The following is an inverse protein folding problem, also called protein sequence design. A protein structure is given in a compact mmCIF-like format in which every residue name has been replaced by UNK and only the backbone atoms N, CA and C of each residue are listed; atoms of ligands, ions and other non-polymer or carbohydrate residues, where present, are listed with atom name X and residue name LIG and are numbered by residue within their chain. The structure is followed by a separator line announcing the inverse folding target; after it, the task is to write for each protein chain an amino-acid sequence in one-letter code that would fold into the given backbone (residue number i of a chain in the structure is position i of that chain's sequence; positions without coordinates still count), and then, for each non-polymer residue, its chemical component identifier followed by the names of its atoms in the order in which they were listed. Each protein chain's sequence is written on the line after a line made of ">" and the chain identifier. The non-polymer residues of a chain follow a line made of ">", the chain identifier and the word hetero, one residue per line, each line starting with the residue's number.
data_IF_455218540790
#
_entry.id   IF_455218540790
#
_cell.length_a   1.000
_cell.length_b   1.000
_cell.length_c   1.000
_cell.angle_alpha   90.00
_cell.angle_beta   90.00
_cell.angle_gamma   90.00
#
_symmetry.space_group_name_H-M   'P 1'
#
loop_
_entity.id
_entity.type
_entity.pdbx_description
1 polymer ?
#
# COMPACT_ATOMS: atom_id res chain seq x y z
N UNK A 1 8.49 -23.29 -3.20
CA UNK A 1 8.30 -24.08 -1.53
C UNK A 1 6.65 -24.49 -1.19
N UNK A 2 5.67 -24.22 -1.03
CA UNK A 2 4.79 -25.36 -0.44
C UNK A 2 4.23 -26.37 -1.31
N UNK A 3 5.31 -26.93 -2.86
CA UNK A 3 5.38 -27.98 -3.39
C UNK A 3 6.87 -28.73 -3.13
N UNK A 4 7.42 -28.48 -2.38
CA UNK A 4 9.15 -28.92 -2.13
C UNK A 4 8.55 -29.93 -1.20
N UNK A 5 8.71 -31.25 -1.69
CA UNK A 5 8.84 -32.51 -0.94
C UNK A 5 9.58 -32.23 0.76
N UNK A 6 9.42 -32.18 1.56
CA UNK A 6 9.91 -32.13 3.24
C UNK A 6 10.37 -30.84 3.95
N UNK A 7 9.39 -29.89 3.03
CA UNK A 7 9.23 -28.58 3.03
C UNK A 7 8.51 -28.20 4.42
N UNK A 8 8.11 -27.73 5.53
CA UNK A 8 7.59 -26.78 5.76
C UNK A 8 7.35 -25.26 6.43
N UNK A 9 6.49 -24.90 6.54
CA UNK A 9 6.28 -23.11 6.53
C UNK A 9 5.39 -22.84 7.74
N UNK A 10 6.13 -21.66 7.93
CA UNK A 10 5.27 -21.46 9.18
C UNK A 10 5.74 -19.70 9.37
N UNK A 11 4.18 -19.01 8.42
CA UNK A 11 4.07 -17.63 8.58
C UNK A 11 3.29 -16.81 9.53
N UNK A 12 4.74 -16.28 9.59
CA UNK A 12 4.20 -14.87 10.79
C UNK A 12 3.38 -13.56 10.20
N UNK A 13 2.54 -12.97 10.59
CA UNK A 13 2.10 -11.45 10.22
C UNK A 13 1.69 -10.63 11.77
N UNK A 14 2.39 -9.59 11.79
CA UNK A 14 2.45 -8.73 12.46
C UNK A 14 0.57 -8.41 12.94
N UNK A 15 -0.52 -8.50 11.72
CA UNK A 15 -1.55 -8.45 11.88
C UNK A 15 -2.48 -9.44 12.18
N UNK A 16 -3.44 -9.68 13.33
CA UNK A 16 -4.23 -10.86 13.90
C UNK A 16 -4.77 -11.57 12.34
N UNK A 17 -5.20 -10.80 11.00
CA UNK A 17 -5.55 -11.00 10.09
C UNK A 17 -4.77 -10.92 8.96
N UNK A 18 -4.34 -12.05 7.89
CA UNK A 18 -3.34 -12.49 7.36
C UNK A 18 -3.69 -11.77 5.90
N UNK A 19 -2.72 -11.68 4.62
CA UNK A 19 -2.85 -11.19 3.33
C UNK A 19 -2.53 -9.17 3.48
N UNK A 20 -1.97 -8.69 4.50
CA UNK A 20 -1.35 -7.70 4.26
C UNK A 20 -1.54 -6.46 3.69
N UNK A 21 -0.97 -5.66 2.38
CA UNK A 21 -1.66 -4.67 1.92
C UNK A 21 -3.05 -4.87 1.10
N UNK A 22 -3.45 -6.30 0.45
CA UNK A 22 -4.48 -6.72 -0.32
C UNK A 22 -5.92 -6.51 0.63
N UNK A 23 -5.36 -7.03 1.97
CA UNK A 23 -6.63 -6.38 2.77
C UNK A 23 -6.52 -5.03 3.58
N UNK A 24 -5.53 -4.46 3.82
CA UNK A 24 -5.39 -3.18 4.35
C UNK A 24 -4.52 -2.25 3.70
N UNK A 25 -4.58 -1.92 2.50
CA UNK A 25 -3.78 -1.14 1.21
C UNK A 25 -4.60 -1.16 -0.14
N UNK A 26 -5.40 -2.20 -0.26
CA UNK A 26 -5.90 -2.27 -1.65
C UNK A 26 -7.75 -1.53 -1.28
N UNK A 27 -7.66 -0.43 -2.21
CA UNK A 27 -8.92 -0.12 -1.66
C UNK A 27 -10.30 -0.64 -1.21
N UNK A 28 -10.93 -0.38 -0.63
CA UNK A 28 -12.36 -1.38 -0.41
C UNK A 28 -13.07 -1.63 -1.72
N UNK A 29 -13.23 -0.85 -2.95
CA UNK A 29 -14.25 -0.48 -4.09
C UNK A 29 -13.45 -1.01 -5.63
N UNK A 30 -12.01 -2.44 -4.95
CA UNK A 30 -11.60 -3.07 -6.01
C UNK A 30 -11.74 -4.34 -5.44
N UNK A 31 -12.88 -4.81 -5.45
CA UNK A 31 -13.21 -6.05 -5.01
C UNK A 31 -13.08 -7.51 -6.28
N UNK A 32 -12.30 -6.73 -7.59
CA UNK A 32 -11.59 -7.88 -8.40
C UNK A 32 -9.92 -8.00 -7.68
N UNK A 33 -9.32 -6.51 -7.44
CA UNK A 33 -7.92 -7.03 -6.92
C UNK A 33 -7.74 -8.16 -5.56
N UNK A 34 -8.89 -7.86 -5.01
CA UNK A 34 -9.30 -8.29 -3.45
C UNK A 34 -9.28 -9.76 -3.85
N UNK A 35 -10.27 -10.30 -4.80
CA UNK A 35 -10.56 -11.53 -5.51
C UNK A 35 -9.30 -12.66 -5.25
N UNK A 36 -7.69 -11.70 -5.45
CA UNK A 36 -6.72 -13.12 -5.19
C UNK A 36 -6.40 -13.30 -3.95
N UNK A 37 -7.19 -13.38 -2.90
CA UNK A 37 -7.23 -13.62 -1.62
C UNK A 37 -8.09 -15.27 -1.98
N UNK A 38 -8.61 -15.57 -2.82
CA UNK A 38 -9.21 -16.95 -2.99
C UNK A 38 -8.03 -17.80 -3.73
N UNK A 39 -7.13 -17.26 -4.29
CA UNK A 39 -6.02 -18.39 -4.81
C UNK A 39 -4.95 -18.53 -3.56
N UNK A 40 -4.60 -17.26 -2.76
CA UNK A 40 -3.76 -17.48 -1.52
C UNK A 40 -4.52 -18.30 -0.34
N UNK A 41 -5.66 -18.62 -0.35
CA UNK A 41 -6.21 -19.60 0.65
C UNK A 41 -5.47 -21.21 0.05
N UNK A 42 -5.86 -21.65 -1.14
CA UNK A 42 -5.54 -22.88 -1.74
C UNK A 42 -3.94 -23.06 -1.70
N UNK A 43 -3.28 -21.83 -1.13
CA UNK A 43 -2.14 -22.12 -0.78
C UNK A 43 -1.60 -22.70 0.61
N UNK A 44 -2.29 -21.72 1.63
CA UNK A 44 -2.66 -21.69 2.87
C UNK A 44 -3.27 -22.69 3.43
N UNK A 45 -4.26 -23.52 2.65
CA UNK A 45 -5.19 -24.82 2.70
C UNK A 45 -3.97 -25.76 3.02
N UNK A 46 -2.88 -25.76 2.43
CA UNK A 46 -1.76 -26.90 2.63
C UNK A 46 -1.45 -26.97 4.56
N UNK A 47 -1.41 -28.66 4.54
CA UNK A 47 -1.03 -29.04 5.95
C UNK A 47 0.20 -29.19 6.22
N UNK A 48 1.38 -28.56 5.50
CA UNK A 48 2.67 -28.21 5.76
C UNK A 48 2.75 -26.64 6.02
N UNK A 49 1.59 -25.87 6.05
CA UNK A 49 1.89 -24.82 6.43
C UNK A 49 1.26 -24.15 7.55
N UNK A 50 1.84 -23.43 8.25
CA UNK A 50 0.86 -22.76 9.44
C UNK A 50 1.04 -21.34 9.30
N UNK A 51 -0.27 -20.65 10.11
CA UNK A 51 -0.30 -19.18 10.06
C UNK A 51 0.07 -18.34 11.82
N UNK A 52 0.70 -17.72 12.18
CA UNK A 52 1.00 -17.28 13.49
C UNK A 52 0.40 -15.63 13.30
N UNK A 53 -0.72 -15.00 13.20
CA UNK A 53 -0.88 -13.88 13.19
C UNK A 53 -0.87 -13.07 14.55
N UNK A 54 -1.07 -11.78 14.57
CA UNK A 54 -0.79 -10.95 16.13
C UNK A 54 0.56 -11.80 16.39
N UNK A 55 1.65 -11.59 15.45
CA UNK A 55 3.37 -12.07 16.12
C UNK A 55 4.01 -10.82 15.63
N UNK A 56 4.45 -9.69 16.07
CA UNK A 56 5.70 -8.72 15.82
C UNK A 56 6.77 -9.20 15.65
N UNK A 57 7.58 -8.87 14.88
CA UNK A 57 8.73 -8.94 14.49
C UNK A 57 9.33 -7.26 14.95
N UNK A 58 9.99 -7.14 16.13
CA UNK A 58 10.87 -8.18 16.95
C UNK A 58 10.50 -8.41 17.89
N UNK A 59 9.21 -7.82 18.32
CA UNK A 59 8.78 -7.47 19.86
C UNK A 59 8.59 -8.52 20.50
N UNK A 60 7.85 -9.80 19.57
CA UNK A 60 7.56 -11.08 20.19
C UNK A 60 8.25 -11.99 19.75
N UNK A 61 8.99 -12.16 18.31
CA UNK A 61 9.83 -13.25 18.15
C UNK A 61 11.37 -12.29 17.21
N UNK A 62 12.17 -12.41 17.39
CA UNK A 62 13.55 -11.82 16.88
C UNK A 62 14.37 -12.61 15.59
N UNK A 63 15.00 -11.95 15.11
CA UNK A 63 15.86 -13.30 14.21
C UNK A 63 16.78 -14.32 14.96
N UNK A 64 17.59 -13.93 16.08
CA UNK A 64 18.14 -14.95 16.68
C UNK A 64 17.24 -16.13 16.93
N UNK A 65 15.99 -15.48 17.23
CA UNK A 65 14.91 -16.84 17.76
C UNK A 65 14.39 -17.57 16.56
N UNK A 66 13.85 -17.16 15.58
CA UNK A 66 13.66 -17.26 14.48
C UNK A 66 14.50 -18.19 14.12
N UNK A 67 15.89 -18.31 14.12
CA UNK A 67 17.18 -18.96 14.00
C UNK A 67 17.30 -20.09 14.40
N UNK A 68 16.73 -20.36 15.62
CA UNK A 68 16.60 -21.35 16.44
C UNK A 68 16.21 -22.57 15.60
N UNK A 69 14.56 -21.99 15.65
CA UNK A 69 13.39 -23.04 15.21
C UNK A 69 13.37 -23.70 13.89
N UNK A 70 14.12 -22.54 12.47
CA UNK A 70 14.11 -22.89 10.96
C UNK A 70 15.61 -23.00 10.91
N UNK A 71 15.48 -23.85 9.41
CA UNK A 71 16.60 -23.82 8.79
C UNK A 71 17.19 -22.52 8.13
N UNK A 72 15.65 -21.44 7.50
CA UNK A 72 15.84 -20.43 7.08
C UNK A 72 15.02 -19.52 7.29
N UNK A 73 14.69 -18.04 7.07
CA UNK A 73 13.93 -17.08 7.51
C UNK A 73 14.36 -16.42 5.92
N UNK A 74 12.70 -16.21 5.46
CA UNK A 74 12.77 -15.20 4.76
C UNK A 74 11.94 -13.89 5.41
N UNK A 75 12.34 -12.98 5.05
CA UNK A 75 11.33 -11.50 5.29
C UNK A 75 10.86 -11.28 4.07
N UNK A 76 9.34 -10.84 4.23
CA UNK A 76 8.90 -10.38 3.17
C UNK A 76 7.60 -8.75 3.65
N UNK A 77 7.91 -8.64 4.34
CA UNK A 77 7.37 -7.27 4.97
C UNK A 77 6.47 -6.27 4.81
N UNK A 78 7.18 -6.22 3.08
CA UNK A 78 6.10 -5.28 2.64
C UNK A 78 7.10 -3.85 2.75
N UNK A 79 6.07 -2.46 2.15
CA UNK A 79 6.36 -0.98 2.61
C UNK A 79 5.35 -0.60 3.32
N UNK A 80 5.09 0.08 4.26
CA UNK A 80 4.10 0.96 4.96
C UNK A 80 3.97 1.81 5.19
N UNK A 81 5.17 2.57 4.97
CA UNK A 81 5.57 3.97 5.57
C UNK A 81 5.80 4.45 4.49
N UNK A 82 4.88 6.19 4.41
CA UNK A 82 5.26 6.64 3.39
C UNK A 82 6.40 7.38 2.83
N UNK A 83 6.86 7.44 2.13
CA UNK A 83 8.00 8.24 1.25
C UNK A 83 8.16 9.84 1.93
N UNK A 84 8.86 10.71 2.88
CA UNK A 84 9.26 11.59 3.06
C UNK A 84 9.36 12.31 2.02
N UNK A 85 8.39 13.71 1.94
CA UNK A 85 8.16 15.10 0.76
C UNK A 85 9.27 16.22 1.56
N UNK A 86 10.49 16.91 1.33
CA UNK A 86 11.09 17.27 1.96
C UNK A 86 10.68 18.81 1.64
N UNK A 87 9.30 19.23 2.20
CA UNK A 87 8.62 20.68 1.64
C UNK A 87 8.37 21.48 2.79
N UNK A 88 8.40 22.69 3.03
CA UNK A 88 7.83 23.66 4.23
C UNK A 88 6.27 22.98 4.29
N UNK A 89 6.00 23.42 5.66
CA UNK A 89 4.42 22.83 5.90
C UNK A 89 4.07 21.45 6.22
N UNK A 90 5.01 20.68 6.19
CA UNK A 90 5.12 18.89 5.57
C UNK A 90 4.35 18.25 7.27
N UNK A 91 4.82 19.22 8.24
CA UNK A 91 4.31 18.62 9.90
C UNK A 91 2.97 19.46 10.44
N UNK A 92 2.01 20.33 9.36
CA UNK A 92 0.94 20.77 9.96
C UNK A 92 -0.41 20.44 9.91
N UNK A 93 -0.95 20.50 10.79
CA UNK A 93 -2.75 20.04 11.07
C UNK A 93 -3.69 19.86 9.85
N UNK A 94 -3.78 18.84 9.47
CA UNK A 94 -4.19 18.81 7.48
C UNK A 94 -3.54 18.59 6.89
N UNK A 95 -2.23 17.81 7.44
CA UNK A 95 -1.50 17.24 6.25
C UNK A 95 -1.45 16.03 6.43
N UNK A 96 -1.42 14.98 5.85
CA UNK A 96 -1.25 14.20 6.09
C UNK A 96 -0.56 12.82 5.06
N UNK A 97 0.01 11.58 5.51
CA UNK A 97 0.34 10.38 4.90
C UNK A 97 -0.84 9.88 4.24
N UNK A 98 -0.56 9.36 2.57
CA UNK A 98 -1.67 8.43 1.82
C UNK A 98 -1.63 6.96 2.88
N UNK A 99 -0.45 6.90 3.53
CA UNK A 99 -0.49 5.58 4.08
C UNK A 99 -1.32 4.97 5.32
N UNK A 100 -1.09 6.35 6.04
CA UNK A 100 -2.12 6.53 7.63
C UNK A 100 -3.73 6.61 6.64
N UNK A 101 -4.05 7.55 6.00
CA UNK A 101 -5.14 7.20 5.19
C UNK A 101 -6.21 5.56 4.48
N UNK A 102 -5.06 5.71 3.83
CA UNK A 102 -5.40 4.21 3.25
C UNK A 102 -5.54 2.72 4.36
N UNK A 103 -4.66 3.05 5.32
CA UNK A 103 -4.44 1.75 6.54
C UNK A 103 -6.11 2.15 7.07
N UNK A 104 -6.99 3.72 7.61
CA UNK A 104 -8.18 4.06 8.07
C UNK A 104 -8.94 3.22 7.67
N UNK A 105 -9.03 3.88 6.14
CA UNK A 105 -10.12 3.42 5.43
C UNK A 105 -10.82 1.62 4.88
N UNK A 106 -8.97 0.97 5.00
CA UNK A 106 -9.12 -0.22 5.21
C UNK A 106 -9.41 -1.16 6.67
N UNK A 107 -9.52 -0.45 7.73
CA UNK A 107 -9.66 -0.65 9.03
C UNK A 107 -8.66 -1.64 9.60
N UNK A 108 -6.96 -0.79 9.25
CA UNK A 108 -6.18 -1.03 10.35
C UNK A 108 -6.08 -0.97 11.37
N UNK A 109 -5.77 -1.98 11.99
CA UNK A 109 -5.65 -1.72 13.93
C UNK A 109 -5.06 -1.04 14.58
N UNK A 110 -4.08 -0.59 14.25
CA UNK A 110 -2.75 0.17 14.53
C UNK A 110 -3.01 1.78 14.29
N UNK A 111 -4.05 2.42 13.75
CA UNK A 111 -4.28 3.81 13.69
C UNK A 111 -5.83 4.10 14.05
N UNK A 112 -6.09 5.39 14.05
CA UNK A 112 -7.08 6.00 14.73
C UNK A 112 -8.33 5.89 14.43
N UNK A 113 -9.43 5.24 15.16
CA UNK A 113 -10.49 5.21 14.02
C UNK A 113 -11.85 6.07 13.86
N UNK A 114 -11.29 7.33 14.20
CA UNK A 114 -11.79 8.53 13.20
C UNK A 114 -10.56 9.30 12.50
N UNK A 115 -10.98 10.02 11.51
CA UNK A 115 -10.51 10.45 10.33
C UNK A 115 -10.96 11.71 10.24
N UNK A 116 -9.82 13.56 10.79
CA UNK A 116 -10.41 14.32 10.14
C UNK A 116 -10.93 14.70 8.66
N UNK A 117 -12.23 14.63 8.47
CA UNK A 117 -12.45 14.72 6.48
C UNK A 117 -13.44 16.35 6.52
N UNK A 118 -12.71 17.33 7.69
CA UNK A 118 -13.42 18.58 7.96
C UNK A 118 -13.32 19.33 6.27
N UNK A 119 -12.46 19.01 5.44
CA UNK A 119 -11.89 20.11 4.45
C UNK A 119 -12.71 19.70 2.90
N UNK A 120 -13.30 21.16 3.09
CA UNK A 120 -13.82 20.89 1.35
C UNK A 120 -13.24 20.91 0.32
N UNK A 121 -11.86 21.01 0.12
CA UNK A 121 -10.78 21.45 -0.64
C UNK A 121 -9.66 20.91 -0.65
N UNK A 122 -9.63 19.47 -0.96
CA UNK A 122 -8.27 18.79 -0.31
C UNK A 122 -7.21 18.27 -1.84
N UNK A 123 -6.02 18.31 -1.40
CA UNK A 123 -5.18 18.07 -2.63
C UNK A 123 -4.66 16.69 -2.02
N UNK A 124 -4.30 16.29 -3.63
CA UNK A 124 -3.45 14.56 -3.04
C UNK A 124 -2.29 14.89 -4.51
N UNK A 125 -1.33 14.88 -3.57
CA UNK A 125 0.39 15.04 -4.08
C UNK A 125 0.76 13.55 -4.49
N UNK A 126 0.83 13.47 -5.68
CA UNK A 126 1.40 12.06 -6.58
C UNK A 126 0.48 12.05 -7.74
N UNK A 127 0.79 10.98 -8.52
CA UNK A 127 0.29 10.01 -9.71
C UNK A 127 0.07 9.12 -9.73
N UNK A 128 0.64 8.49 -9.16
CA UNK A 128 0.50 6.99 -8.84
C UNK A 128 -0.77 6.34 -8.47
N UNK A 129 -1.08 4.80 -8.73
CA UNK A 129 -2.65 4.38 -8.60
C UNK A 129 -2.91 4.53 -7.11
N UNK A 130 -1.87 4.56 -5.54
CA UNK A 130 -2.74 5.02 -4.36
C UNK A 130 -3.08 6.57 -4.57
N UNK A 131 -2.59 7.72 -5.49
CA UNK A 131 -2.81 9.35 -5.40
C UNK A 131 -4.50 8.94 -5.58
N UNK A 132 -4.90 8.28 -7.21
CA UNK A 132 -6.16 8.05 -7.18
C UNK A 132 -7.05 7.68 -6.34
N UNK A 133 -6.46 6.01 -5.44
CA UNK A 133 -7.50 5.89 -4.76
C UNK A 133 -8.06 6.65 -3.63
N UNK A 134 -6.81 7.54 -2.92
CA UNK A 134 -7.36 8.30 -2.29
C UNK A 134 -8.01 9.39 -2.66
N UNK A 135 -8.03 10.32 -3.70
CA UNK A 135 -8.86 11.10 -4.53
C UNK A 135 -9.72 10.42 -4.48
N UNK A 136 -10.24 9.01 -5.25
CA UNK A 136 -11.40 8.69 -5.34
C UNK A 136 -12.07 8.26 -4.16
N UNK A 137 -11.43 7.64 -2.60
CA UNK A 137 -12.30 7.61 -1.62
C UNK A 137 -12.79 8.97 -1.08
N UNK A 138 -11.95 9.83 -1.33
CA UNK A 138 -12.18 11.51 -0.42
C UNK A 138 -13.47 11.80 -1.74
N UNK A 139 -13.38 11.53 -2.97
CA UNK A 139 -14.09 12.05 -3.94
C UNK A 139 -16.31 11.21 -3.83
N UNK A 140 -15.75 9.97 -3.49
CA UNK A 140 -17.21 9.41 -3.44
C UNK A 140 -17.57 9.59 -2.31
N UNK A 141 -19.41 9.47 -2.19
CA UNK A 141 -20.16 9.46 -0.94
C UNK A 141 -19.97 8.31 -0.14
N UNK A 142 -20.15 8.00 0.79
CA UNK A 142 -20.10 7.21 1.87
C UNK A 142 -20.78 5.60 1.59
N UNK A 143 -22.51 6.14 0.64
CA UNK A 143 -23.30 5.24 0.15
C UNK A 143 -22.55 4.25 -0.88
N UNK A 144 -21.74 4.97 -1.67
CA UNK A 144 -20.91 4.37 -2.88
C UNK A 144 -20.44 2.81 -2.31
N UNK A 145 -19.41 3.68 -1.08
CA UNK A 145 -18.76 2.77 -0.51
C UNK A 145 -19.45 1.15 0.52
N UNK A 146 -20.40 1.37 0.78
CA UNK A 146 -21.60 0.88 1.73
C UNK A 146 -21.70 -0.69 1.47
N UNK A 147 -22.02 -0.76 0.05
CA UNK A 147 -21.34 -2.48 -0.33
C UNK A 147 -20.37 -3.08 -0.55
N UNK A 148 -19.45 -2.14 -0.25
CA UNK A 148 -17.72 -2.87 -0.10
C UNK A 148 -17.28 -3.45 1.43
N UNK A 149 -16.15 -3.87 1.67
CA UNK A 149 -15.55 -4.30 3.28
C UNK A 149 -15.36 -3.11 4.26
N UNK A 150 -15.74 -1.91 4.01
CA UNK A 150 -15.31 -0.98 4.87
C UNK A 150 -15.68 -0.89 6.24
N UNK A 151 -15.45 -1.02 7.00
CA UNK A 151 -15.93 -1.05 8.53
C UNK A 151 -16.85 0.11 8.83
N UNK A 152 -17.25 -0.15 10.03
CA UNK A 152 -18.71 0.72 10.21
C UNK A 152 -18.32 1.79 10.68
N UNK A 153 -16.96 2.39 11.44
CA UNK A 153 -16.42 3.40 12.03
C UNK A 153 -16.01 4.08 10.50
N UNK A 154 -15.54 3.42 9.47
CA UNK A 154 -15.10 4.09 8.07
C UNK A 154 -16.58 4.76 7.53
N UNK A 155 -17.01 3.75 7.37
CA UNK A 155 -18.62 4.46 6.69
C UNK A 155 -18.81 5.96 7.37
N UNK A 156 -19.36 5.96 9.00
CA UNK A 156 -19.89 7.13 10.00
C UNK A 156 -18.89 8.15 9.35
N UNK A 157 -17.66 8.17 9.34
CA UNK A 157 -16.75 8.76 9.13
C UNK A 157 -16.55 9.67 7.52
N UNK A 158 -16.81 9.05 7.08
CA UNK A 158 -17.40 9.35 5.17
C UNK A 158 -18.77 9.75 5.25
N UNK A 159 -19.62 9.46 5.82
CA UNK A 159 -20.63 10.50 5.64
C UNK A 159 -20.66 11.35 6.18
N UNK A 160 -19.34 11.89 7.22
CA UNK A 160 -19.36 13.14 7.84
C UNK A 160 -18.18 13.92 6.74
N UNK A 161 -17.80 13.13 5.98
CA UNK A 161 -16.74 13.76 4.75
C UNK A 161 -17.71 15.20 4.12
N UNK A 162 -16.65 16.23 4.33
CA UNK A 162 -16.94 17.57 3.89
C UNK A 162 -16.21 18.09 2.31
N UNK A 163 -15.64 17.02 1.97
CA UNK A 163 -14.33 17.02 0.74
C UNK A 163 -15.76 17.10 -0.48
N UNK A 164 -15.81 18.15 -1.37
CA UNK A 164 -16.33 18.59 -2.75
C UNK A 164 -15.05 18.79 -3.73
N UNK A 165 -14.33 19.54 -3.87
CA UNK A 165 -13.26 19.52 -4.53
C UNK A 165 -11.68 18.66 -4.06
N UNK A 166 -11.58 17.66 -4.76
CA UNK A 166 -10.28 17.11 -4.56
C UNK A 166 -9.37 17.02 -6.22
N UNK A 167 -8.16 17.58 -6.12
CA UNK A 167 -7.26 18.31 -6.40
C UNK A 167 -5.96 17.28 -6.49
N UNK A 168 -5.71 16.66 -7.80
CA UNK A 168 -4.55 15.29 -7.95
C UNK A 168 -3.53 16.39 -8.40
N UNK A 169 -2.28 16.38 -7.95
CA UNK A 169 -1.40 17.29 -8.51
C UNK A 169 0.21 16.04 -8.89
N UNK A 170 0.00 16.24 -10.18
CA UNK A 170 1.33 15.79 -10.85
C UNK A 170 2.82 16.52 -11.29
N UNK A 171 3.76 16.51 -10.64
CA UNK A 171 4.99 17.49 -11.52
C UNK A 171 5.45 16.71 -12.90
N UNK A 172 4.86 16.17 -13.06
CA UNK A 172 5.13 15.67 -14.92
C UNK A 172 3.96 15.45 -15.56
N UNK A 173 4.30 15.39 -16.41
CA UNK A 173 2.92 15.38 -17.50
C UNK A 173 2.39 13.88 -17.76
N UNK A 174 0.94 13.81 -18.65
CA UNK A 174 0.37 12.65 -18.46
C UNK A 174 0.82 11.56 -19.04
N UNK A 175 2.43 11.57 -19.74
CA UNK A 175 2.66 10.29 -20.36
C UNK A 175 4.05 9.82 -19.30
N UNK A 176 4.33 10.90 -17.62
CA UNK A 176 4.56 10.30 -17.20
C UNK A 176 3.84 9.92 -15.99
N UNK A 177 2.95 10.07 -16.12
CA UNK A 177 1.44 9.80 -15.13
C UNK A 177 1.78 7.99 -14.98
N UNK A 178 2.20 7.58 -13.10
CA UNK A 178 2.22 6.19 -13.36
C UNK A 178 0.62 5.29 -12.90
N UNK A 179 -0.61 5.45 -12.91
CA UNK A 179 -1.48 5.03 -13.21
C UNK A 179 -1.22 3.88 -13.58
N UNK A 180 -2.53 2.94 -13.48
CA UNK A 180 -2.71 2.03 -14.03
C UNK A 180 -4.11 2.31 -15.37
N UNK A 181 -4.02 2.16 -16.73
CA UNK A 181 -5.38 2.68 -17.37
C UNK A 181 -6.90 2.34 -16.44
N UNK A 182 -7.08 1.09 -16.26
CA UNK A 182 -7.64 0.93 -15.18
C UNK A 182 -8.23 1.16 -14.09
N UNK A 183 -7.41 1.64 -12.99
CA UNK A 183 -7.52 2.93 -12.03
C UNK A 183 -8.03 4.19 -12.28
N UNK A 184 -7.52 4.63 -13.10
CA UNK A 184 -7.76 5.78 -13.84
C UNK A 184 -9.12 6.22 -14.57
N UNK A 185 -9.52 5.25 -14.98
CA UNK A 185 -11.23 5.04 -15.65
C UNK A 185 -12.07 5.31 -14.36
N UNK A 186 -11.65 4.16 -13.64
CA UNK A 186 -12.61 3.93 -12.01
C UNK A 186 -13.27 5.49 -11.61
N UNK A 187 -12.42 6.65 -11.82
CA UNK A 187 -12.54 7.39 -11.34
C UNK A 187 -13.60 8.15 -12.12
N UNK A 188 -14.11 7.72 -13.38
CA UNK A 188 -15.34 8.25 -14.28
C UNK A 188 -16.66 7.11 -14.00
N UNK A 189 -16.61 6.05 -13.16
CA UNK A 189 -17.74 5.56 -13.13
C UNK A 189 -18.69 5.81 -12.08
N UNK A 190 -18.12 7.04 -10.99
CA UNK A 190 -19.38 7.22 -10.10
C UNK A 190 -20.07 8.12 -10.76
N UNK A 191 -21.03 8.12 -10.36
CA UNK A 191 -22.42 8.85 -10.35
C UNK A 191 -22.15 10.57 -9.91
N UNK A 192 -21.36 10.59 -9.00
CA UNK A 192 -21.30 11.43 -8.08
C UNK A 192 -19.48 12.42 -8.32
N UNK A 193 -18.97 11.92 -9.20
CA UNK A 193 -17.19 12.42 -9.44
C UNK A 193 -18.02 12.79 -10.71
N UNK A 194 -17.59 14.17 -11.17
CA UNK A 194 -17.23 14.79 -12.23
C UNK A 194 -14.95 15.06 -12.16
N UNK A 195 -14.73 14.06 -13.59
CA UNK A 195 -13.06 14.15 -13.27
C UNK A 195 -13.20 15.33 -14.37
N UNK A 196 -11.98 16.13 -13.98
CA UNK A 196 -11.71 17.73 -14.73
C UNK A 196 -10.24 17.41 -14.61
N UNK A 197 -9.76 17.86 -16.46
CA UNK A 197 -9.09 17.88 -16.79
C UNK A 197 -8.07 19.00 -17.54
N UNK A 198 -7.26 19.76 -17.21
CA UNK A 198 -7.36 21.46 -18.11
C UNK A 198 -6.70 21.13 -19.62
N UNK A 199 -7.13 21.24 -20.20
CA UNK A 199 -6.62 21.03 -21.93
C UNK A 199 -4.95 21.83 -21.95
N UNK A 200 -4.58 22.70 -20.83
CA UNK A 200 -3.12 23.10 -21.12
C UNK A 200 -2.14 22.31 -20.26
N UNK A 201 -2.88 21.14 -19.24
CA UNK A 201 -2.19 20.20 -19.04
C UNK A 201 -1.81 18.52 -19.56
N UNK A 202 -2.45 19.26 -21.33
CA UNK A 202 -2.02 18.23 -22.26
C UNK A 202 -1.03 18.42 -22.91
N UNK A 203 0.44 18.38 -22.45
CA UNK A 203 1.45 18.66 -23.59
C UNK A 203 2.84 17.42 -23.80
N UNK A 204 2.89 17.23 -24.49
CA UNK A 204 4.15 15.92 -24.57
C UNK A 204 5.27 16.75 -25.85
N UNK A 205 6.79 16.64 -25.58
CA UNK A 205 7.48 16.58 -25.78
C UNK A 205 7.97 15.35 -26.94
N UNK A 206 9.48 15.23 -27.52
CA UNK A 206 9.48 14.09 -27.88
C UNK A 206 9.80 12.81 -27.09
N UNK A 207 10.49 12.89 -25.90
CA UNK A 207 10.85 11.86 -24.81
C UNK A 207 9.71 11.28 -24.45
N UNK A 208 8.30 12.36 -24.06
CA UNK A 208 7.07 12.02 -23.66
C UNK A 208 6.51 10.76 -24.72
N UNK A 209 6.72 11.54 -26.02
CA UNK A 209 6.19 10.63 -27.09
C UNK A 209 6.75 9.21 -27.08
N UNK A 210 8.33 9.17 -26.96
CA UNK A 210 9.22 8.02 -27.10
C UNK A 210 8.55 7.17 -25.82
N UNK A 211 7.97 7.46 -24.72
CA UNK A 211 7.75 6.78 -23.59
C UNK A 211 6.28 6.20 -24.48
N UNK A 212 5.23 6.96 -24.84
CA UNK A 212 4.14 6.46 -25.29
C UNK A 212 4.08 5.72 -26.43
N UNK A 213 5.07 5.45 -27.20
CA UNK A 213 4.98 4.49 -27.90
C UNK A 213 6.33 3.19 -27.69
N UNK A 214 6.83 3.27 -26.71
CA UNK A 214 7.25 2.73 -26.06
C UNK A 214 6.79 2.06 -25.14
N UNK A 215 5.69 2.39 -24.39
CA UNK A 215 4.63 1.16 -23.19
C UNK A 215 2.89 2.25 -23.39
N UNK A 216 2.48 0.72 -24.01
CA UNK A 216 0.87 0.64 -24.09
C UNK A 216 0.34 1.25 -22.89
N UNK A 217 0.37 1.33 -21.83
CA UNK A 217 -0.10 1.20 -21.05
C UNK A 217 0.32 3.14 -20.50
N UNK A 218 1.02 3.50 -20.91
CA UNK A 218 1.49 5.28 -20.58
C UNK A 218 0.58 5.62 -21.88
N UNK A 219 0.26 5.07 -22.81
CA UNK A 219 -0.22 5.64 -24.16
C UNK A 219 -2.00 5.59 -23.95
N UNK A 220 -2.67 4.36 -23.47
CA UNK A 220 -3.69 4.39 -22.59
C UNK A 220 -4.13 5.43 -22.09
N UNK A 221 -3.18 5.65 -21.01
CA UNK A 221 -3.94 6.53 -19.56
C UNK A 221 -3.77 7.98 -20.62
N UNK A 222 -2.88 8.32 -21.09
CA UNK A 222 -2.51 9.60 -22.01
C UNK A 222 -3.40 9.78 -22.78
N UNK A 223 -4.19 8.79 -23.37
CA UNK A 223 -5.27 9.07 -24.40
C UNK A 223 -6.97 9.66 -23.71
N UNK A 224 -6.71 8.75 -22.32
CA UNK A 224 -7.95 9.05 -21.33
C UNK A 224 -7.95 10.34 -20.86
N UNK A 225 -6.82 10.93 -20.46
CA UNK A 225 -6.82 12.28 -20.03
C UNK A 225 -6.83 13.03 -21.42
N UNK A 226 -6.31 12.91 -22.89
CA UNK A 226 -6.91 13.70 -23.69
C UNK A 226 -8.29 14.10 -23.69
N UNK A 227 -8.87 12.44 -23.81
CA UNK A 227 -10.24 12.65 -24.10
C UNK A 227 -10.97 13.32 -22.57
N UNK A 228 -10.87 13.62 -21.62
CA UNK A 228 -11.53 14.28 -20.74
C UNK A 228 -10.85 15.57 -20.78
N UNK A 229 -10.08 16.08 -20.97
CA UNK A 229 -8.96 17.39 -21.22
C UNK A 229 -10.05 17.71 -22.53
N UNK A 230 -11.24 17.20 -23.32
CA UNK A 230 -12.00 18.12 -24.20
C UNK A 230 -13.51 17.73 -23.87
N UNK A 231 -14.01 16.86 -23.09
CA UNK A 231 -15.07 16.98 -22.86
C UNK A 231 -16.07 18.27 -22.27
N UNK A 232 -17.31 18.27 -22.60
CA UNK A 232 -17.77 19.49 -21.65
C UNK A 232 -17.88 18.23 -20.23
N UNK A 233 -17.63 19.86 -19.13
CA UNK A 233 -17.39 19.62 -17.78
C UNK A 233 -19.10 19.65 -17.53
N UNK A 234 -19.14 18.56 -16.84
CA UNK A 234 -21.01 18.09 -16.32
C UNK A 234 -20.77 18.82 -14.76
N UNK A 235 -21.86 18.31 -14.29
CA UNK A 235 -23.01 19.27 -13.13
C UNK A 235 -23.03 18.18 -11.93
N UNK A 236 -21.78 16.88 -11.96
CA UNK A 236 -21.72 16.30 -10.57
C UNK A 236 -21.56 16.82 -9.71
N UNK A 237 -22.00 16.16 -8.36
CA UNK A 237 -22.02 17.13 -7.35
C UNK A 237 -20.05 17.54 -6.43
N UNK A 238 -19.43 15.98 -6.76
CA UNK A 238 -18.15 16.34 -6.46
C UNK A 238 -17.06 16.61 -7.74
N UNK A 239 -16.30 17.36 -7.69
CA UNK A 239 -15.53 17.42 -8.14
C UNK A 239 -14.03 16.53 -8.24
N UNK A 240 -13.48 16.08 -8.62
CA UNK A 240 -11.92 15.46 -9.41
C UNK A 240 -10.95 16.78 -10.50
N UNK A 241 -10.05 17.22 -9.92
CA UNK A 241 -9.60 17.88 -10.96
C UNK A 241 -7.79 16.96 -10.55
N UNK A 242 -7.66 16.70 -12.43
CA UNK A 242 -6.19 16.03 -12.09
C UNK A 242 -5.03 16.78 -12.61
N UNK A 243 -4.39 17.37 -12.22
CA UNK A 243 -3.31 18.46 -12.60
C UNK A 243 -2.03 18.05 -12.94
N UNK A 244 -1.15 18.18 -14.01
CA UNK A 244 -0.15 18.22 -14.68
C UNK A 244 0.81 18.90 -14.13
N UNK A 245 1.98 18.97 -14.43
CA UNK A 245 3.03 20.19 -14.57
C UNK A 245 3.21 21.18 -13.49
N UNK A 246 2.57 20.73 -12.27
CA UNK A 246 2.72 21.16 -11.02
C UNK A 246 3.55 20.71 -10.01
N UNK A 247 4.27 21.26 -9.55
CA UNK A 247 5.54 20.84 -8.64
C UNK A 247 4.73 20.91 -7.33
N UNK A 248 4.29 20.40 -6.18
CA UNK A 248 4.47 21.03 -5.07
C UNK A 248 5.78 21.35 -4.39
N UNK A 249 5.92 23.08 -3.85
CA UNK A 249 6.76 23.09 -3.18
C UNK A 249 6.87 23.75 -1.75
N UNK A 250 5.30 24.09 -1.11
CA UNK A 250 5.42 24.50 0.22
C UNK A 250 4.14 23.88 0.39
N UNK A 251 3.42 23.88 1.67
CA UNK A 251 2.31 23.34 2.55
C UNK A 251 1.81 24.91 3.19
N UNK A 252 0.83 25.61 2.64
CA UNK A 252 0.70 27.02 3.58
C UNK A 252 -0.03 26.54 4.66
N UNK A 253 0.49 27.07 5.73
CA UNK A 253 -0.03 27.36 6.96
C UNK A 253 -0.64 28.57 7.74
N UNK A 254 -1.77 28.96 8.68
CA UNK A 254 -1.73 29.40 9.43
C UNK A 254 -2.40 29.01 10.99
N UNK A 255 -1.85 29.70 11.67
CA UNK A 255 -2.06 29.21 13.26
C UNK A 255 -1.85 26.90 13.13
N UNK A 256 -0.70 27.05 12.90
CA UNK A 256 -0.30 25.33 12.92
C UNK A 256 -1.37 24.41 11.84
N UNK A 257 -2.29 24.75 11.18
CA UNK A 257 -3.17 24.20 10.37
C UNK A 257 -3.13 24.30 8.81
N UNK A 258 -2.94 23.69 8.04
CA UNK A 258 -2.93 23.96 6.36
C UNK A 258 -4.13 25.07 6.18
N UNK A 259 -3.79 25.65 5.24
CA UNK A 259 -4.61 26.69 4.66
C UNK A 259 -4.67 27.08 3.24
N UNK A 260 -3.50 26.38 2.67
CA UNK A 260 -3.12 26.38 1.02
C UNK A 260 -1.90 25.27 0.92
N UNK A 261 -1.33 25.32 -0.57
CA UNK A 261 -0.33 24.45 -0.78
C UNK A 261 -0.41 25.45 -2.08
N UNK A 262 1.20 25.89 -2.19
CA UNK A 262 2.24 26.63 -3.44
C UNK A 262 2.45 25.59 -4.47
N UNK A 263 2.24 25.19 -5.50
CA UNK A 263 3.51 24.78 -6.58
C UNK A 263 3.98 25.62 -7.16
N UNK A 264 4.78 25.10 -8.27
CA UNK A 264 5.85 25.53 -9.67
C UNK A 264 5.45 25.06 -10.56
N UNK A 265 5.03 25.70 -11.61
CA UNK A 265 4.86 25.19 -12.76
C UNK A 265 5.76 24.64 -13.66
N UNK A 266 5.83 23.62 -14.23
CA UNK A 266 7.00 23.03 -14.59
C UNK A 266 6.42 22.67 -16.02
N UNK A 267 7.63 22.51 -17.14
CA UNK A 267 8.09 22.33 -18.39
C UNK A 267 8.65 21.40 -18.64
N UNK A 268 8.45 20.86 -19.32
CA UNK A 268 9.12 19.60 -20.19
C UNK A 268 10.23 20.19 -21.07
N UNK A 269 11.36 19.28 -21.13
CA UNK A 269 12.84 19.61 -21.01
C UNK A 269 13.50 18.94 -22.62
N UNK A 270 12.50 18.25 -23.24
CA UNK A 270 12.46 17.86 -24.58
C UNK A 270 12.84 16.21 -24.03
N UNK A 271 13.18 15.71 -23.01
CA UNK A 271 13.44 14.13 -22.41
C UNK A 271 12.27 13.66 -21.68
N UNK A 272 11.58 13.94 -22.04
CA UNK A 272 10.30 13.75 -20.93
C UNK A 272 10.26 13.27 -19.55
N UNK A 273 11.36 14.35 -19.38
CA UNK A 273 11.77 15.24 -17.57
C UNK A 273 10.88 16.62 -17.50
N UNK A 274 10.81 17.13 -16.49
CA UNK A 274 10.28 18.97 -16.54
C UNK A 274 11.62 19.49 -15.37
N UNK A 275 11.64 20.86 -15.73
CA UNK A 275 12.43 21.71 -14.87
C UNK A 275 11.17 23.13 -14.43
N UNK A 276 11.50 23.22 -13.41
CA UNK A 276 10.91 24.76 -12.79
C UNK A 276 10.82 25.64 -14.13
N UNK A 277 9.72 26.30 -14.01
CA UNK A 277 9.51 27.77 -14.35
C UNK A 277 9.92 28.74 -13.65
N UNK A 278 9.48 28.87 -12.76
CA UNK A 278 9.70 30.08 -11.99
C UNK A 278 8.42 30.79 -11.48
N UNK A 279 7.45 29.99 -12.60
CA UNK A 279 6.06 30.68 -12.07
C UNK A 279 5.17 29.53 -10.86
N UNK A 280 5.00 30.45 -9.77
CA UNK A 280 3.96 29.96 -8.48
C UNK A 280 2.57 30.34 -8.83
N UNK A 281 1.78 29.10 -7.81
CA UNK A 281 0.44 29.30 -8.22
C UNK A 281 0.12 28.84 -6.51
N UNK A 282 -0.94 29.49 -5.74
CA UNK A 282 -1.23 29.03 -4.08
C UNK A 282 -2.61 28.70 -4.83
N UNK A 283 -2.99 27.10 -3.97
CA UNK A 283 -4.09 26.85 -4.39
C UNK A 283 -5.08 26.85 -2.69
N UNK A 284 -6.22 27.21 -3.01
CA UNK A 284 -6.80 26.94 -1.72
C UNK A 284 -7.39 25.46 -1.29
N UNK A 285 -7.13 25.33 -0.33
CA UNK A 285 -7.09 23.94 -0.27
C UNK A 285 -6.67 23.89 1.46
N UNK A 286 -7.17 22.84 2.44
CA UNK A 286 -7.31 23.06 3.48
C UNK A 286 -6.95 21.47 4.23
N UNK A 287 -6.91 20.28 3.08
CA UNK A 287 -6.29 18.82 3.51
C UNK A 287 -4.80 18.91 2.65
N UNK A 288 -4.48 18.41 3.34
CA UNK A 288 -3.04 17.85 2.03
C UNK A 288 -2.64 16.44 2.54
N UNK A 289 -2.79 15.44 1.45
CA UNK A 289 -2.72 13.55 1.01
C UNK A 289 -1.51 13.80 0.20
N UNK A 290 -0.38 13.06 0.97
CA UNK A 290 0.75 13.04 0.34
C UNK A 290 1.02 11.84 -0.01
N UNK A 291 0.92 11.25 -1.15
CA UNK A 291 0.68 9.86 -2.05
C UNK A 291 1.90 9.84 -2.86
N UNK A 292 3.14 10.21 -2.44
CA UNK A 292 4.24 10.23 -3.30
C UNK A 292 5.23 8.96 -3.51
N UNK A 293 4.57 7.82 -2.83
CA UNK A 293 5.22 6.48 -2.71
C UNK A 293 5.46 5.79 -1.24
N UNK A 294 5.60 4.67 -0.58
CA UNK A 294 5.82 4.17 0.36
C UNK A 294 7.47 3.72 0.58
N UNK A 295 7.82 3.71 1.42
CA UNK A 295 8.98 3.03 2.33
C UNK A 295 8.91 1.86 2.55
N UNK A 296 9.88 0.41 2.79
CA UNK A 296 9.73 -0.16 3.82
C UNK A 296 10.32 0.08 5.25
N UNK A 297 10.06 -0.53 6.25
CA UNK A 297 10.62 0.16 7.48
C UNK A 297 12.09 -1.17 8.20
N UNK A 298 12.72 -0.02 8.57
CA UNK A 298 13.88 -0.72 8.64
C UNK A 298 13.63 -2.20 9.71
N UNK A 299 14.15 -3.10 9.23
CA UNK A 299 13.79 -4.84 10.31
C UNK A 299 15.48 -4.45 11.03
N UNK A 300 15.27 -4.48 12.61
CA UNK A 300 16.28 -4.74 13.30
C UNK A 300 16.86 -6.13 13.07
N UNK A 301 18.37 -6.05 13.51
CA UNK A 301 19.25 -7.15 13.18
C UNK A 301 19.37 -7.59 11.20
N UNK A 302 18.55 -6.48 10.30
CA UNK A 302 18.83 -6.66 8.91
C UNK A 302 20.02 -5.68 8.66
N UNK A 303 21.00 -6.05 7.65
CA UNK A 303 21.31 -4.80 7.11
C UNK A 303 20.57 -3.86 6.16
N UNK A 304 20.50 -2.54 6.27
CA UNK A 304 19.74 -1.67 5.45
C UNK A 304 20.43 -0.69 4.74
N UNK A 305 20.22 -0.29 3.52
CA UNK A 305 20.22 0.47 2.59
C UNK A 305 19.48 1.46 3.08
N UNK A 306 20.22 2.83 3.44
CA UNK A 306 19.08 4.21 3.80
C UNK A 306 18.41 4.41 1.93
N UNK A 307 19.69 4.29 1.54
CA UNK A 307 19.00 5.38 -0.10
C UNK A 307 17.86 4.72 -0.73
N UNK A 308 17.93 3.33 -0.93
CA UNK A 308 16.79 2.69 -1.20
C UNK A 308 15.90 2.23 -0.47
N UNK A 309 15.71 2.30 0.47
CA UNK A 309 15.08 1.96 2.32
C UNK A 309 14.90 0.37 1.65
N UNK A 310 15.33 -0.73 1.53
CA UNK A 310 15.69 -1.33 1.31
C UNK A 310 16.08 -3.07 1.98
N UNK A 311 16.38 -3.58 2.01
CA UNK A 311 17.34 -4.74 2.69
C UNK A 311 18.59 -5.18 1.65
N UNK A 312 19.45 -4.72 1.94
CA UNK A 312 20.72 -5.91 0.49
C UNK A 312 20.44 -6.72 0.47
N UNK A 313 20.42 -7.29 -0.63
CA UNK A 313 20.18 -8.61 -1.55
C UNK A 313 21.13 -9.11 -2.63
N UNK A 314 21.65 -10.66 -2.64
CA UNK A 314 22.23 -10.89 -3.64
C UNK A 314 21.08 -12.05 -4.02
N UNK A 315 19.73 -11.34 -5.48
CA UNK A 315 19.28 -12.94 -5.87
C UNK A 315 18.02 -13.19 -4.48
N UNK A 316 18.13 -12.05 -3.28
CA UNK A 316 17.26 -12.44 -2.13
C UNK A 316 17.75 -12.78 -1.65
N UNK A 317 19.39 -13.10 -1.32
CA UNK A 317 20.07 -13.66 0.37
C UNK A 317 20.32 -12.05 0.71
N UNK A 318 20.22 -12.00 1.69
CA UNK A 318 20.27 -11.04 2.67
C UNK A 318 22.17 -10.77 2.87
N UNK A 319 22.91 -9.68 2.49
CA UNK A 319 23.94 -9.28 2.47
C UNK A 319 24.55 -8.44 3.04
N UNK A 320 24.99 -8.68 4.19
CA UNK A 320 25.67 -7.74 5.31
C UNK A 320 26.97 -6.90 4.91
N UNK A 321 27.53 -5.74 5.07
CA UNK A 321 27.93 -4.80 4.38
C UNK A 321 29.23 -5.41 4.78
N UNK A 322 30.03 -6.65 4.95
CA UNK A 322 31.05 -7.03 4.31
C UNK A 322 30.80 -7.56 3.37
N UNK A 323 29.69 -7.95 2.56
CA UNK A 323 29.44 -8.45 1.33
C UNK A 323 29.45 -9.60 1.04
N UNK A 324 28.64 -10.36 2.27
CA UNK A 324 28.92 -11.80 3.09
C UNK A 324 27.53 -11.87 2.80
N UNK A 325 26.61 -13.05 2.55
CA UNK A 325 25.34 -13.79 2.74
C UNK A 325 25.69 -13.72 4.70
N UNK A 326 24.45 -13.21 4.97
CA UNK A 326 23.86 -13.06 6.31
C UNK A 326 22.99 -14.79 5.99
N UNK A 327 23.83 -15.98 6.66
CA UNK A 327 23.65 -17.28 6.79
C UNK A 327 21.94 -17.60 6.91
N UNK A 328 21.63 -18.32 5.59
CA UNK A 328 20.24 -18.95 6.04
C UNK A 328 19.30 -17.31 5.97
N UNK A 329 19.31 -16.18 5.93
CA UNK A 329 18.35 -15.09 5.82
C UNK A 329 17.78 -14.32 4.81
N UNK A 330 16.99 -14.60 4.09
CA UNK A 330 16.23 -14.32 2.79
C UNK A 330 15.42 -13.08 2.67
N UNK A 331 15.33 -11.98 2.28
CA UNK A 331 14.29 -11.00 1.73
C UNK A 331 13.42 -11.21 -0.04
N UNK A 332 12.04 -10.91 0.14
CA UNK A 332 11.53 -10.92 -1.06
C UNK A 332 10.80 -9.41 -0.96
N UNK A 333 9.85 -9.17 -2.22
CA UNK A 333 8.77 -8.46 -2.30
C UNK A 333 9.57 -7.22 -2.24
N UNK A 334 8.85 -6.34 -1.62
CA UNK A 334 8.92 -4.65 -1.60
C UNK A 334 10.07 -3.93 -0.73
N UNK A 335 9.82 -5.42 0.52
CA UNK A 335 11.59 -4.70 0.96
C UNK A 335 12.91 -5.31 0.40
N UNK A 336 12.78 -6.01 -0.45
CA UNK A 336 13.92 -6.26 -1.27
C UNK A 336 13.62 -5.06 -2.31
N UNK A 337 13.01 -4.75 -3.15
CA UNK A 337 12.92 -4.11 -3.96
C UNK A 337 12.59 -2.88 -4.03
N UNK A 338 11.89 -2.27 -2.84
CA UNK A 338 10.94 -1.33 -2.90
C UNK A 338 10.09 -1.47 -3.14
N UNK A 339 8.62 -0.10 -3.29
CA UNK A 339 6.94 -0.75 -3.65
C UNK A 339 7.15 0.05 -4.66
N UNK A 340 7.65 -1.29 -6.01
CA UNK A 340 7.67 -1.27 -7.46
C UNK A 340 6.57 -2.22 -7.87
N UNK A 341 5.70 -1.81 -8.41
CA UNK A 341 4.81 -3.03 -9.45
C UNK A 341 3.72 -3.16 -8.54
N UNK A 342 2.39 -4.04 -9.36
CA UNK A 342 1.23 -4.51 -9.00
C UNK A 342 0.88 -5.65 -8.21
N UNK A 343 0.26 -6.18 -7.35
CA UNK A 343 0.33 -7.48 -6.61
C UNK A 343 0.43 -7.95 -8.00
N UNK A 344 1.28 -9.93 -7.75
CA UNK A 344 1.41 -10.45 -8.76
C UNK A 344 2.91 -9.95 -9.61
N UNK A 345 3.11 -8.97 -9.33
CA UNK A 345 4.23 -8.96 -10.23
C UNK A 345 5.71 -9.40 -9.31
N UNK A 346 5.62 -9.45 -7.72
CA UNK A 346 6.33 -9.75 -6.84
C UNK A 346 6.40 -11.30 -6.89
N UNK A 347 5.71 -12.43 -7.54
CA UNK A 347 6.06 -14.09 -7.73
C UNK A 347 7.30 -13.78 -8.50
N UNK A 348 7.41 -13.38 -9.61
CA UNK A 348 9.11 -13.27 -10.05
C UNK A 348 10.16 -13.58 -8.96
N UNK A 349 10.16 -12.36 -8.44
CA UNK A 349 11.12 -11.51 -7.39
C UNK A 349 10.85 -13.15 -5.82
N UNK A 350 9.44 -13.76 -5.66
CA UNK A 350 9.57 -14.74 -4.58
C UNK A 350 10.07 -15.66 -5.27
N UNK A 351 10.02 -15.99 -6.75
CA UNK A 351 10.64 -17.21 -7.16
C UNK A 351 11.98 -17.39 -7.40
N UNK A 352 12.48 -16.40 -7.74
CA UNK A 352 14.28 -15.93 -7.67
C UNK A 352 14.95 -16.68 -6.07
N UNK A 353 14.11 -15.85 -4.96
CA UNK A 353 14.44 -16.02 -3.56
C UNK A 353 14.53 -17.34 -3.03
N UNK A 354 13.45 -18.16 -3.56
CA UNK A 354 12.85 -19.14 -3.44
C UNK A 354 14.41 -20.55 -4.12
N UNK A 355 14.51 -20.29 -5.17
CA UNK A 355 15.55 -20.81 -5.75
C UNK A 355 16.94 -20.94 -5.93
N UNK A 356 17.15 -20.03 -5.08
CA UNK A 356 18.71 -19.62 -4.84
C UNK A 356 18.74 -20.12 -3.04
N UNK A 357 17.70 -20.28 -1.87
CA UNK A 357 17.05 -20.93 -0.83
C UNK A 357 17.50 -22.23 -0.83
N UNK A 358 16.87 -22.75 -1.79
CA UNK A 358 16.96 -24.20 -2.26
C UNK A 358 18.07 -24.55 -2.88
N UNK A 359 18.66 -23.90 -3.93
CA UNK A 359 20.34 -23.89 -3.97
C UNK A 359 21.18 -24.22 -2.60
N UNK A 360 20.96 -23.47 -2.16
CA UNK A 360 21.61 -23.15 -0.72
C UNK A 360 21.84 -24.57 0.14
N UNK A 361 20.21 -25.02 0.34
CA UNK A 361 19.69 -26.30 0.89
C UNK A 361 20.66 -27.30 0.16
N UNK A 362 20.46 -27.53 -0.89
CA UNK A 362 20.95 -28.11 -1.51
C UNK A 362 22.47 -28.62 -1.58
N UNK A 363 23.18 -27.43 -1.20
CA UNK A 363 24.72 -27.38 -1.15
C UNK A 363 24.99 -27.41 0.56
N UNK A 364 23.71 -27.47 1.33
CA UNK A 364 24.49 -27.46 2.72
C UNK A 364 24.82 -26.29 3.48
N UNK A 365 24.33 -25.09 2.74
CA UNK A 365 24.71 -23.91 3.21
C UNK A 365 23.94 -23.33 4.50
N UNK A 366 23.02 -24.01 4.57
CA UNK A 366 21.75 -23.50 5.75
C UNK A 366 22.38 -23.83 6.76
N UNK A 367 22.30 -23.06 8.10
CA UNK A 367 22.37 -23.09 9.00
C UNK A 367 21.50 -24.43 9.77
N UNK A 368 21.85 -25.58 10.98
CA UNK A 368 21.54 -26.50 11.96
C UNK A 368 20.56 -25.81 12.62
N UNK A 369 19.04 -25.46 13.13
CA UNK A 369 18.51 -24.89 14.48
C UNK A 369 18.61 -25.55 15.42
N UNK A 370 18.62 -25.20 16.74
CA UNK A 370 18.59 -26.01 17.56
C UNK A 370 17.72 -26.53 18.32
N UNK A 371 16.41 -26.11 17.79
CA UNK A 371 15.70 -26.46 18.41
C UNK A 371 14.56 -26.56 17.14
N UNK A 372 14.19 -27.56 15.87
CA UNK A 372 13.96 -27.54 15.06
C UNK A 372 12.32 -27.96 14.77
N UNK A 373 12.00 -28.88 16.55
CA UNK A 373 10.79 -29.04 16.83
C UNK A 373 9.67 -28.24 16.19
N UNK A 374 8.65 -28.83 15.66
CA UNK A 374 7.25 -27.59 15.28
C UNK A 374 6.93 -27.30 16.60
N UNK A 375 6.19 -27.98 17.74
CA UNK A 375 6.08 -27.89 18.84
C UNK A 375 7.18 -26.65 19.78
N UNK A 376 8.37 -26.54 19.40
CA UNK A 376 9.06 -25.88 20.13
C UNK A 376 9.24 -24.10 20.18
N UNK A 377 8.42 -23.96 18.92
CA UNK A 377 7.72 -22.35 18.57
C UNK A 377 6.36 -22.61 19.62
N UNK A 378 5.73 -23.11 19.22
CA UNK A 378 4.45 -22.66 20.24
C UNK A 378 4.96 -22.53 21.80
N UNK A 379 5.71 -23.56 22.55
CA UNK A 379 6.02 -23.26 23.47
C UNK A 379 6.78 -21.89 23.81
N UNK A 380 7.55 -21.45 22.89
CA UNK A 380 8.36 -19.93 23.20
C UNK A 380 7.37 -18.96 22.96
N UNK A 381 6.11 -18.82 21.94
CA UNK A 381 5.45 -17.89 22.26
C UNK A 381 4.34 -17.80 23.50
N UNK A 382 4.10 -18.91 23.61
CA UNK A 382 3.06 -19.30 24.79
C UNK A 382 3.93 -18.82 26.41
N UNK A 383 4.85 -19.67 26.13
CA UNK A 383 6.22 -18.52 27.74
C UNK A 383 5.66 -17.65 27.99
N UNK A 384 5.89 -16.83 26.28
CA UNK A 384 5.79 -15.26 26.43
C UNK A 384 4.40 -14.21 26.88
N UNK A 385 3.50 -15.39 26.90
CA UNK A 385 1.77 -14.90 26.83
C UNK A 385 1.71 -14.32 25.15
N UNK A 386 2.08 -14.87 24.14
CA UNK A 386 1.54 -14.29 22.83
C UNK A 386 0.42 -15.19 22.01
N UNK A 387 -0.54 -14.44 21.93
CA UNK A 387 -1.83 -14.48 21.66
C UNK A 387 -1.73 -14.56 20.34
N UNK A 388 -2.51 -15.54 19.62
CA UNK A 388 -1.96 -16.23 17.75
C UNK A 388 -3.01 -16.31 17.33
N UNK A 389 -3.46 -15.58 15.79
CA UNK A 389 -4.37 -16.48 15.29
C UNK A 389 -4.15 -17.15 14.00
N UNK A 390 -4.36 -18.65 14.21
CA UNK A 390 -4.24 -19.58 13.44
C UNK A 390 -4.78 -19.14 12.04
N UNK A 391 -4.63 -20.08 11.35
CA UNK A 391 -5.31 -20.47 9.99
C UNK A 391 -6.34 -21.02 9.83
N UNK A 392 -7.05 -21.36 10.68
CA UNK A 392 -8.30 -21.58 11.23
C UNK A 392 -9.42 -20.77 12.27
N UNK A 393 -8.83 -20.17 12.94
CA UNK A 393 -8.92 -19.01 13.59
C UNK A 393 -8.83 -17.61 12.79
N UNK A 394 -7.69 -17.58 11.74
CA UNK A 394 -8.58 -16.46 10.51
C UNK A 394 -9.86 -16.43 9.85
N UNK A 395 -10.20 -18.22 9.50
CA UNK A 395 -11.65 -18.53 9.15
C UNK A 395 -12.81 -18.34 9.97
N UNK A 396 -12.40 -18.71 11.45
CA UNK A 396 -13.44 -18.45 11.97
C UNK A 396 -13.58 -16.23 12.38
N UNK A 397 -12.51 -15.45 12.17
CA UNK A 397 -12.54 -14.29 12.02
C UNK A 397 -13.55 -13.35 10.47
N UNK A 398 -12.97 -14.34 9.50
CA UNK A 398 -13.12 -13.98 8.22
C UNK A 398 -15.16 -14.75 8.28
N UNK A 399 -15.55 -15.47 8.99
CA UNK A 399 -17.00 -15.98 8.99
C UNK A 399 -17.29 -15.03 10.22
N UNK A 400 -16.64 -14.34 11.26
CA UNK A 400 -17.26 -13.51 12.18
C UNK A 400 -17.66 -12.27 11.10
N UNK A 401 -16.77 -11.70 10.74
CA UNK A 401 -16.86 -10.36 9.36
C UNK A 401 -18.04 -10.84 8.79
N UNK A 402 -18.22 -11.92 7.73
CA UNK A 402 -19.62 -12.12 6.82
C UNK A 402 -20.70 -11.78 7.43
N UNK A 403 -21.08 -12.19 9.03
CA UNK A 403 -21.45 -12.88 9.48
C UNK A 403 -22.74 -11.22 10.27
N UNK A 404 -21.69 -10.31 9.95
CA UNK A 404 -21.66 -8.64 10.67
C UNK A 404 -22.23 -7.64 9.19
N UNK A 405 -21.82 -8.43 7.76
CA UNK A 405 -22.10 -7.86 6.59
C UNK A 405 -23.57 -8.49 6.20
N UNK A 406 -23.98 -10.01 6.65
CA UNK A 406 -24.58 -10.57 5.64
C UNK A 406 -26.75 -9.38 6.34
N UNK A 407 -26.97 -9.11 7.37
CA UNK A 407 -28.29 -8.21 7.33
C UNK A 407 -28.01 -6.99 6.73
N UNK A 408 -26.84 -6.65 6.29
CA UNK A 408 -27.06 -5.53 5.45
C UNK A 408 -26.57 -5.55 4.28
N UNK A 409 -26.85 -6.63 3.82
CA UNK A 409 -26.57 -7.00 2.28
C UNK A 409 -25.03 -6.62 1.28
N UNK A 410 -23.90 -6.51 2.47
CA UNK A 410 -22.62 -6.45 2.13
C UNK A 410 -22.06 -7.73 2.39
N UNK A 411 -20.44 -7.78 1.50
CA UNK A 411 -19.97 -9.54 1.62
C UNK A 411 -19.65 -9.61 3.09
N UNK A 412 -19.10 -8.67 3.88
CA UNK A 412 -18.55 -8.00 4.91
C UNK A 412 -18.64 -6.78 5.83
N UNK A 413 -18.36 -7.00 6.61
CA UNK A 413 -17.86 -5.17 7.94
C UNK A 413 -16.74 -6.19 8.65
N UNK A 414 -15.59 -5.40 8.28
CA UNK A 414 -14.13 -5.73 8.82
C UNK A 414 -14.13 -5.13 10.29
N UNK A 415 -14.02 -5.91 11.44
CA UNK A 415 -13.66 -5.88 12.64
C UNK A 415 -11.79 -5.22 12.51
N UNK A 416 -12.17 -4.23 13.13
CA UNK A 416 -11.11 -3.34 13.83
C UNK A 416 -9.97 -3.88 14.62
N UNK A 417 -11.15 -3.43 15.55
CA UNK A 417 -10.45 -3.54 17.07
C UNK A 417 -8.93 -4.82 17.04
N UNK A 418 -8.02 -5.03 17.57
CA UNK A 418 -7.02 -5.92 17.76
C UNK A 418 -8.01 -6.76 18.81
N UNK A 419 -8.30 -6.53 19.98
CA UNK A 419 -8.33 -7.17 20.51
C UNK A 419 -9.90 -8.32 20.23
N UNK A 420 -10.61 -7.71 19.61
CA UNK A 420 -12.04 -8.07 18.95
C UNK A 420 -11.93 -9.20 18.02
N UNK A 421 -10.66 -8.97 16.95
CA UNK A 421 -9.74 -9.92 16.07
C UNK A 421 -9.61 -11.08 16.65
N UNK A 422 -9.06 -11.07 17.41
CA UNK A 422 -8.17 -12.15 18.14
C UNK A 422 -9.47 -13.10 19.09
N UNK A 423 -10.18 -12.47 19.79
CA UNK A 423 -11.61 -12.93 20.13
C UNK A 423 -12.04 -13.78 18.81
N UNK A 424 -12.28 -13.79 18.07
CA UNK A 424 -13.55 -13.83 17.16
C UNK A 424 -12.53 -14.75 16.40
N UNK A 425 -11.13 -14.87 16.53
CA UNK A 425 -10.33 -15.95 15.74
C UNK A 425 -9.75 -17.12 17.29
N UNK A 426 -10.60 -16.92 17.85
CA UNK A 426 -10.78 -17.95 18.98
C UNK A 426 -9.29 -17.93 19.99
N UNK A 427 -8.68 -16.61 19.23
CA UNK A 427 -6.93 -16.91 20.37
C UNK A 427 -7.25 -16.07 21.43
#
# INVERSE_FOLDING_TARGET
>A
MATEPGVSIDLYERMPAPFGLIRYGVAPDHPRIKGIITALHQVLDKPQIRLFGNVDYPGDINLDDLRAFYDAVIFSTGATADRALDIPGIGLDGSYGAADFVSWYDGHPDVPRTWPLEAEKVAVLGVGNVALDVARILAKTADELLPTEIPANVYEGLKANKALEVHVFGRRGPAQAKFSPMELRELDHSPNIEVIVDPEDIDYDEGSIATRRGNKQADMVAKTLENWAIRDTGDRPHKLFLHFFESPTEILGEDGKVVGLRTERTALDGTGNVKGTGEFKDWDVTGVYRAVGYLSDKLPKLPWDVESGTVPDAGGRVIEETGAHLQSTYVTGWIRRGPVGLIGHTKGDANETVANLLDDFANGRLHEPSAPAPEAVDAFLAERNVRFTTWQGWYELDAAEKALGEPQGRERVKIVEREDMLRASGA
#
